data_IF_775723101424
#
_entry.id   IF_775723101424
#
_cell.length_a   1.000
_cell.length_b   1.000
_cell.length_c   1.000
_cell.angle_alpha   90.00
_cell.angle_beta   90.00
_cell.angle_gamma   90.00
#
_symmetry.space_group_name_H-M   'P 1'
#
loop_
_entity.id
_entity.type
_entity.pdbx_description
1 polymer ?
#
# COMPACT_ATOMS: atom_id res chain seq x y z
N UNK A 1 -31.02 -8.20 9.77
CA UNK A 1 -30.56 -6.84 9.67
C UNK A 1 -29.54 -6.88 9.03
N UNK A 2 -29.45 -6.60 7.74
CA UNK A 2 -28.34 -6.65 6.62
C UNK A 2 -27.28 -5.44 7.50
N UNK A 3 -26.30 -6.26 7.31
CA UNK A 3 -25.18 -5.64 7.29
C UNK A 3 -24.81 -4.40 6.20
N UNK A 4 -25.11 -2.89 6.60
CA UNK A 4 -24.86 -2.36 5.09
C UNK A 4 -23.43 -1.73 5.36
N UNK A 5 -22.99 -1.97 4.03
CA UNK A 5 -21.10 -1.16 3.97
C UNK A 5 -21.28 -0.14 4.58
N UNK A 6 -20.49 0.44 5.34
CA UNK A 6 -19.99 2.19 5.28
C UNK A 6 -19.27 2.91 3.76
N UNK A 7 -18.73 1.87 2.97
CA UNK A 7 -18.14 2.02 1.76
C UNK A 7 -18.93 1.92 0.62
N UNK A 8 -20.19 1.71 0.65
CA UNK A 8 -21.20 1.52 0.09
C UNK A 8 -22.16 2.94 -0.62
N UNK A 9 -22.51 3.42 -1.60
CA UNK A 9 -23.84 3.84 -2.29
C UNK A 9 -24.17 2.32 -2.63
N UNK A 10 -25.59 1.79 -1.78
CA UNK A 10 -26.42 0.93 -2.55
C UNK A 10 -26.67 0.85 -4.00
N UNK A 11 -26.38 -0.35 -4.63
CA UNK A 11 -27.06 -1.44 -5.43
C UNK A 11 -26.26 -2.00 -6.85
N UNK A 12 -25.80 -3.42 -6.03
CA UNK A 12 -25.23 -4.32 -6.92
C UNK A 12 -23.63 -3.86 -6.33
N UNK A 13 -23.02 -4.99 -5.84
CA UNK A 13 -21.64 -5.10 -5.15
C UNK A 13 -20.79 -5.14 -5.43
N UNK A 14 -21.04 -4.80 -6.90
CA UNK A 14 -19.71 -5.36 -7.89
C UNK A 14 -20.27 -4.19 -9.04
N UNK A 15 -20.52 -2.78 -8.86
CA UNK A 15 -19.88 -1.78 -9.78
C UNK A 15 -18.49 -1.05 -9.17
N UNK A 16 -17.66 -1.22 -9.97
CA UNK A 16 -16.28 -0.65 -9.73
C UNK A 16 -16.46 0.19 -8.91
N UNK A 17 -15.20 0.75 -8.07
CA UNK A 17 -14.89 1.89 -7.10
C UNK A 17 -14.15 2.48 -8.73
N UNK A 18 -14.81 3.32 -9.15
CA UNK A 18 -13.87 4.41 -9.85
C UNK A 18 -13.07 4.92 -9.64
N UNK A 19 -12.02 4.76 -8.94
CA UNK A 19 -10.47 5.04 -9.06
C UNK A 19 -9.95 5.32 -10.79
N UNK A 20 -10.52 6.16 -11.67
CA UNK A 20 -10.17 6.03 -13.27
C UNK A 20 -8.81 6.97 -13.42
N UNK A 21 -8.38 5.89 -13.84
CA UNK A 21 -7.16 6.88 -14.90
C UNK A 21 -8.41 6.89 -15.92
N UNK A 22 -8.26 8.36 -16.61
CA UNK A 22 -8.51 9.24 -17.50
C UNK A 22 -9.12 8.22 -18.50
N UNK A 23 -10.77 7.35 -18.72
CA UNK A 23 -10.83 6.99 -19.78
C UNK A 23 -12.47 7.28 -19.80
N UNK A 24 -13.74 7.09 -21.03
CA UNK A 24 -14.60 7.81 -21.64
C UNK A 24 -15.87 6.90 -21.29
N UNK A 25 -17.01 6.84 -21.30
CA UNK A 25 -17.73 5.95 -20.73
C UNK A 25 -18.85 5.34 -21.59
N UNK A 26 -18.84 3.63 -21.57
CA UNK A 26 -19.91 3.26 -22.68
C UNK A 26 -20.68 2.34 -21.83
N UNK A 27 -21.91 2.40 -22.67
CA UNK A 27 -23.57 2.22 -21.80
C UNK A 27 -23.56 0.42 -21.38
N UNK A 28 -24.60 0.24 -20.75
CA UNK A 28 -24.71 -0.93 -19.52
C UNK A 28 -25.84 -2.51 -20.29
N UNK A 29 -25.38 -3.12 -20.16
CA UNK A 29 -26.33 -4.52 -20.35
C UNK A 29 -26.34 -5.40 -18.95
N UNK A 30 -27.72 -5.89 -19.35
CA UNK A 30 -28.85 -6.44 -18.17
C UNK A 30 -28.17 -7.67 -17.23
N UNK A 31 -28.93 -8.04 -16.30
CA UNK A 31 -28.34 -9.18 -15.40
C UNK A 31 -29.13 -10.31 -15.30
N UNK A 32 -29.03 -11.44 -15.14
CA UNK A 32 -30.29 -12.32 -14.74
C UNK A 32 -29.60 -13.67 -13.58
N UNK A 33 -30.61 -13.51 -12.46
CA UNK A 33 -30.30 -13.63 -11.09
C UNK A 33 -30.59 -15.43 -11.11
N UNK A 34 -29.86 -16.27 -10.45
CA UNK A 34 -30.55 -17.21 -9.36
C UNK A 34 -29.40 -17.78 -8.83
N UNK A 35 -29.80 -19.15 -7.61
CA UNK A 35 -29.97 -18.79 -5.93
C UNK A 35 -28.89 -19.03 -5.20
N UNK A 36 -28.97 -18.69 -3.86
CA UNK A 36 -28.48 -19.01 -2.61
C UNK A 36 -28.64 -20.54 -2.09
N UNK A 37 -27.16 -21.13 -1.93
CA UNK A 37 -27.39 -22.24 -0.86
C UNK A 37 -26.71 -21.87 0.60
N UNK A 38 -27.39 -22.36 1.98
CA UNK A 38 -27.04 -22.13 3.27
C UNK A 38 -26.21 -22.95 3.48
N UNK A 39 -24.97 -22.98 4.02
CA UNK A 39 -24.26 -23.67 5.13
C UNK A 39 -23.76 -23.28 6.57
N UNK A 40 -24.07 -24.03 7.71
CA UNK A 40 -23.88 -23.43 8.93
C UNK A 40 -23.06 -22.88 9.64
N UNK A 41 -22.73 -22.27 10.86
CA UNK A 41 -21.47 -22.02 11.59
C UNK A 41 -21.39 -22.96 12.26
N UNK A 42 -19.87 -23.39 12.71
CA UNK A 42 -19.51 -23.89 13.71
C UNK A 42 -18.71 -23.36 14.65
N UNK A 43 -19.00 -23.26 15.83
CA UNK A 43 -18.93 -22.37 17.40
C UNK A 43 -17.56 -23.42 17.72
N UNK A 44 -16.43 -22.18 18.15
CA UNK A 44 -15.34 -22.72 18.84
C UNK A 44 -14.92 -20.93 19.63
N UNK A 45 -15.27 -21.36 20.91
CA UNK A 45 -14.51 -19.76 22.07
C UNK A 45 -13.80 -20.60 22.56
N UNK A 46 -12.46 -19.67 23.15
CA UNK A 46 -11.38 -20.33 23.28
C UNK A 46 -10.52 -18.85 24.00
N UNK A 47 -10.66 -18.76 25.83
CA UNK A 47 -10.43 -17.93 26.56
C UNK A 47 -9.19 -16.86 26.15
N UNK A 48 -9.44 -15.78 26.73
CA UNK A 48 -8.12 -14.80 26.66
C UNK A 48 -7.05 -14.85 27.52
N UNK A 49 -5.52 -14.91 27.27
CA UNK A 49 -4.55 -14.51 28.06
C UNK A 49 -3.79 -13.79 27.40
N UNK A 50 -3.48 -12.81 27.46
CA UNK A 50 -3.38 -11.90 26.46
C UNK A 50 -0.84 -11.96 26.60
N UNK A 51 -0.63 -12.46 25.65
CA UNK A 51 1.05 -13.05 26.04
C UNK A 51 1.98 -11.80 26.26
N UNK A 52 2.72 -11.80 27.37
CA UNK A 52 3.71 -10.94 27.68
C UNK A 52 4.46 -10.26 25.98
N UNK A 53 4.45 -8.96 25.63
CA UNK A 53 5.34 -8.62 25.04
C UNK A 53 6.96 -9.04 24.37
N UNK A 54 7.03 -9.46 23.49
CA UNK A 54 8.43 -10.27 23.17
C UNK A 54 9.06 -9.12 23.68
N UNK A 55 10.32 -9.87 24.14
CA UNK A 55 11.94 -9.47 24.71
C UNK A 55 12.36 -9.27 23.45
N UNK A 56 12.53 -7.97 22.80
CA UNK A 56 13.40 -7.45 21.69
C UNK A 56 14.63 -7.36 22.17
N UNK A 57 15.48 -8.35 21.62
CA UNK A 57 17.09 -8.26 21.65
C UNK A 57 17.78 -6.58 20.98
N UNK A 58 18.36 -6.01 21.90
CA UNK A 58 19.07 -4.67 21.41
C UNK A 58 20.23 -4.95 19.81
N UNK A 59 20.53 -6.47 20.15
CA UNK A 59 21.74 -6.89 19.16
C UNK A 59 21.22 -7.22 18.04
N UNK A 60 19.59 -7.97 18.10
CA UNK A 60 18.99 -8.21 16.81
C UNK A 60 19.18 -7.19 15.93
N UNK A 61 19.42 -6.86 14.68
CA UNK A 61 18.84 -5.84 13.52
C UNK A 61 17.56 -5.79 13.36
N UNK A 62 16.97 -4.93 14.15
CA UNK A 62 15.61 -4.58 14.36
C UNK A 62 15.62 -3.80 12.39
N UNK A 63 15.05 -4.85 11.96
CA UNK A 63 15.16 -4.87 10.49
C UNK A 63 13.57 -4.46 9.98
N UNK A 64 13.00 -3.26 9.21
CA UNK A 64 11.32 -3.32 8.87
C UNK A 64 11.50 -4.81 7.59
N UNK A 65 10.53 -5.46 7.65
CA UNK A 65 10.08 -6.50 6.88
C UNK A 65 9.45 -6.19 5.30
N UNK A 66 10.22 -6.54 4.29
CA UNK A 66 10.29 -6.22 3.16
C UNK A 66 8.80 -6.24 2.77
N UNK A 67 8.48 -5.30 1.46
CA UNK A 67 6.92 -5.93 0.37
C UNK A 67 7.16 -7.37 0.27
N UNK A 68 8.32 -7.88 -0.32
CA UNK A 68 7.94 -9.08 -1.11
C UNK A 68 9.31 -9.86 -0.55
N UNK A 69 9.29 -11.26 -0.54
CA UNK A 69 9.97 -12.30 0.15
C UNK A 69 11.25 -12.58 -0.78
N UNK A 70 11.00 -11.73 -2.19
CA UNK A 70 12.20 -11.78 -3.08
C UNK A 70 12.94 -10.54 -2.93
N UNK A 71 12.74 -9.30 -2.30
CA UNK A 71 13.35 -8.55 -2.07
C UNK A 71 14.46 -8.56 -0.69
N UNK A 72 15.21 -8.57 -1.35
CA UNK A 72 16.93 -8.49 -0.33
C UNK A 72 17.27 -7.59 0.11
N UNK A 73 16.53 -6.49 0.17
CA UNK A 73 17.34 -5.28 1.11
C UNK A 73 16.28 -4.84 2.28
N UNK A 74 16.65 -5.25 3.29
CA UNK A 74 16.32 -4.76 4.20
C UNK A 74 16.61 -3.38 5.55
N UNK A 75 15.81 -2.43 5.37
CA UNK A 75 16.30 -1.40 6.59
C UNK A 75 16.03 -1.35 7.71
N UNK A 76 17.10 -1.52 8.36
CA UNK A 76 17.45 -1.42 9.71
C UNK A 76 17.38 -0.14 10.85
N UNK A 77 17.17 -0.39 11.71
CA UNK A 77 17.22 0.72 12.99
C UNK A 77 19.04 0.96 12.57
N UNK A 78 19.96 0.48 13.01
CA UNK A 78 21.64 0.81 12.58
C UNK A 78 21.56 1.67 11.38
N UNK A 79 20.86 1.46 10.44
CA UNK A 79 21.00 1.86 9.46
C UNK A 79 20.61 3.52 9.38
N UNK A 80 19.84 3.63 9.66
CA UNK A 80 18.84 5.01 10.67
C UNK A 80 19.54 5.81 11.33
N UNK A 81 20.18 4.87 12.55
CA UNK A 81 21.09 5.58 13.34
C UNK A 81 22.41 6.62 12.65
N UNK A 82 22.89 5.43 11.79
CA UNK A 82 24.28 5.77 11.13
C UNK A 82 24.28 7.01 10.51
N UNK A 83 23.10 7.49 9.50
CA UNK A 83 22.31 8.68 8.86
C UNK A 83 22.46 10.16 9.54
N UNK A 84 21.44 9.65 10.69
CA UNK A 84 21.01 10.33 11.86
C UNK A 84 21.99 11.67 12.49
N UNK A 85 23.01 11.07 12.36
CA UNK A 85 24.41 12.08 12.81
C UNK A 85 24.99 13.16 11.69
N UNK A 86 24.85 12.64 10.57
CA UNK A 86 25.10 13.33 9.10
C UNK A 86 24.16 14.38 8.35
N UNK A 87 22.92 14.18 8.65
CA UNK A 87 21.54 14.73 7.85
C UNK A 87 21.39 16.21 8.97
N UNK A 88 22.03 17.05 8.05
CA UNK A 88 20.51 18.44 8.26
C UNK A 88 20.06 18.52 7.86
N UNK A 89 18.67 19.56 9.02
CA UNK A 89 17.43 19.63 8.18
C UNK A 89 17.46 21.35 6.90
N UNK A 90 16.64 20.80 6.09
CA UNK A 90 16.73 21.82 4.89
C UNK A 90 15.16 21.33 4.73
N UNK A 91 15.41 23.36 3.87
CA UNK A 91 13.42 23.17 3.68
C UNK A 91 12.73 22.42 2.78
N UNK A 92 13.63 21.67 1.90
CA UNK A 92 13.64 20.93 0.69
C UNK A 92 13.79 19.26 1.30
N UNK A 93 12.84 18.27 0.56
CA UNK A 93 13.40 17.13 0.96
C UNK A 93 14.74 16.79 0.28
N UNK A 94 15.33 15.46 0.76
CA UNK A 94 16.43 14.76 0.15
C UNK A 94 16.23 13.47 0.21
N UNK A 95 17.17 12.75 -0.70
CA UNK A 95 16.89 11.92 -1.10
C UNK A 95 18.16 11.53 -0.01
N UNK A 96 18.22 9.85 0.66
CA UNK A 96 19.21 9.07 1.26
C UNK A 96 20.09 8.19 0.80
N UNK A 97 20.58 8.25 0.11
CA UNK A 97 21.39 7.55 -0.90
C UNK A 97 21.59 6.06 -0.18
N UNK A 98 21.90 6.38 1.10
CA UNK A 98 22.34 4.76 1.51
C UNK A 98 21.54 4.06 2.26
N UNK A 99 20.51 4.82 2.27
CA UNK A 99 19.71 3.57 2.36
C UNK A 99 18.36 3.52 1.84
N UNK A 100 19.08 4.15 0.87
CA UNK A 100 17.67 3.65 -0.37
C UNK A 100 18.53 2.64 -1.40
N UNK A 101 17.23 2.04 -1.81
CA UNK A 101 17.87 0.45 -3.21
C UNK A 101 17.13 0.20 -3.90
N UNK A 102 17.46 -0.38 -4.85
CA UNK A 102 16.33 -1.34 -6.15
C UNK A 102 17.05 -2.03 -6.52
N UNK A 103 16.25 -3.32 -6.79
CA UNK A 103 16.91 -4.30 -7.58
C UNK A 103 15.92 -4.89 -8.54
N UNK A 104 16.21 -6.22 -9.18
CA UNK A 104 15.34 -6.75 -9.78
C UNK A 104 15.75 -8.41 -9.84
N UNK A 105 15.00 -9.61 -9.69
CA UNK A 105 14.77 -11.03 -10.27
C UNK A 105 14.05 -11.32 -10.57
N UNK A 106 14.36 -12.11 -12.07
CA UNK A 106 13.93 -12.95 -12.97
C UNK A 106 13.61 -14.58 -12.38
N UNK A 107 12.43 -15.14 -11.77
CA UNK A 107 12.60 -16.18 -11.35
C UNK A 107 12.27 -17.57 -12.62
N UNK A 108 12.72 -18.70 -12.67
CA UNK A 108 12.50 -19.75 -13.63
C UNK A 108 11.29 -20.31 -14.22
N UNK A 109 10.53 -19.41 -13.36
CA UNK A 109 8.97 -19.27 -14.06
C UNK A 109 8.92 -18.51 -15.07
N UNK A 110 10.02 -17.47 -15.40
CA UNK A 110 9.44 -16.32 -16.22
C UNK A 110 9.64 -14.71 -16.20
N UNK A 111 8.69 -15.06 -14.58
CA UNK A 111 7.86 -14.11 -14.01
C UNK A 111 9.38 -13.16 -13.33
N UNK A 112 9.01 -12.06 -13.91
CA UNK A 112 9.57 -10.74 -13.23
C UNK A 112 9.20 -10.08 -12.17
N UNK A 113 10.02 -9.18 -10.82
CA UNK A 113 10.10 -8.75 -9.85
C UNK A 113 11.03 -7.62 -10.10
N UNK A 114 10.51 -6.68 -9.80
CA UNK A 114 11.48 -5.32 -9.42
C UNK A 114 11.03 -4.75 -8.61
N UNK A 115 12.23 -4.61 -7.82
CA UNK A 115 11.77 -3.54 -6.72
C UNK A 115 12.56 -2.09 -6.33
N UNK A 116 11.71 -0.97 -5.79
CA UNK A 116 12.83 0.11 -5.32
C UNK A 116 12.06 0.53 -3.74
N UNK A 117 13.31 0.69 -3.14
CA UNK A 117 13.08 1.20 -1.44
C UNK A 117 13.99 2.66 -1.36
N UNK A 118 13.23 3.85 -1.66
CA UNK A 118 13.65 5.25 -1.48
C UNK A 118 13.58 6.13 0.17
N UNK A 119 14.59 5.93 0.23
CA UNK A 119 14.14 6.83 1.48
C UNK A 119 14.58 8.68 1.64
N UNK A 120 13.76 9.15 2.03
CA UNK A 120 13.72 10.55 1.71
C UNK A 120 13.77 11.22 3.17
N UNK A 121 14.10 12.26 3.43
CA UNK A 121 14.60 12.90 4.78
C UNK A 121 14.10 14.67 4.43
N UNK A 122 13.10 14.73 5.14
CA UNK A 122 12.12 16.14 5.17
C UNK A 122 11.61 16.43 6.51
N UNK A 123 12.41 17.70 6.66
CA UNK A 123 11.49 18.50 8.07
C UNK A 123 11.86 17.86 9.47
N UNK A 124 12.96 17.27 9.79
CA UNK A 124 13.60 16.39 10.97
C UNK A 124 13.14 14.84 10.44
N UNK A 125 12.46 14.39 9.43
CA UNK A 125 11.30 13.08 9.57
C UNK A 125 12.06 12.44 8.45
N UNK A 126 12.53 11.15 8.45
CA UNK A 126 12.90 9.99 7.73
C UNK A 126 11.01 9.39 6.94
N UNK A 127 11.15 9.48 5.85
CA UNK A 127 9.86 9.24 4.77
C UNK A 127 10.69 7.69 4.29
N UNK A 128 9.75 7.00 3.77
CA UNK A 128 9.92 5.76 2.66
C UNK A 128 8.83 5.22 2.13
N UNK A 129 9.56 5.10 0.41
CA UNK A 129 8.52 4.87 -0.54
C UNK A 129 9.36 3.86 -0.78
N UNK A 130 8.79 2.23 -0.39
CA UNK A 130 8.91 1.28 -0.67
C UNK A 130 7.60 0.78 -1.61
N UNK A 131 8.62 0.01 -3.06
CA UNK A 131 7.45 -0.36 -3.97
C UNK A 131 7.95 -2.13 -4.83
N UNK A 132 7.39 -2.60 -5.23
CA UNK A 132 7.24 -3.99 -5.70
C UNK A 132 6.38 -3.99 -6.89
N UNK A 133 6.92 -4.42 -7.91
CA UNK A 133 6.38 -4.34 -9.57
C UNK A 133 6.91 -5.78 -9.74
N UNK A 134 5.48 -6.82 -9.64
CA UNK A 134 5.59 -7.96 -10.35
C UNK A 134 4.75 -8.34 -11.60
N UNK A 135 5.59 -9.07 -12.48
CA UNK A 135 5.51 -8.99 -14.03
C UNK A 135 5.11 -10.55 -14.38
N UNK A 136 4.07 -11.05 -15.07
CA UNK A 136 3.44 -12.32 -15.19
C UNK A 136 2.99 -12.13 -16.38
N UNK A 137 3.72 -13.50 -17.14
CA UNK A 137 2.57 -13.59 -18.77
C UNK A 137 1.98 -14.78 -18.26
N UNK A 138 0.82 -14.94 -19.72
CA UNK A 138 0.19 -15.98 -20.04
C UNK A 138 1.19 -17.33 -20.01
N UNK A 139 1.30 -18.44 -19.46
CA UNK A 139 1.58 -19.64 -19.65
C UNK A 139 2.27 -19.67 -18.64
N UNK A 140 2.58 -19.08 -17.52
CA UNK A 140 3.55 -18.59 -16.60
C UNK A 140 2.91 -19.88 -15.09
N UNK A 141 3.77 -20.62 -14.54
CA UNK A 141 3.78 -21.38 -13.39
C UNK A 141 2.43 -20.73 -12.09
N UNK A 142 1.27 -21.05 -11.73
CA UNK A 142 0.28 -20.51 -11.19
C UNK A 142 1.40 -20.67 -9.84
N UNK A 143 0.99 -19.30 -9.05
CA UNK A 143 1.95 -19.23 -8.00
C UNK A 143 1.37 -17.72 -7.38
N UNK A 144 0.78 -18.37 -5.79
CA UNK A 144 0.40 -16.94 -5.26
C UNK A 144 1.64 -16.05 -4.76
N UNK A 145 1.44 -14.76 -4.83
CA UNK A 145 2.06 -13.59 -4.23
C UNK A 145 1.63 -13.16 -3.12
N UNK A 146 2.43 -12.63 -2.13
CA UNK A 146 2.04 -11.99 -0.96
C UNK A 146 2.66 -10.60 -0.87
N UNK A 147 2.05 -9.74 -0.59
CA UNK A 147 2.79 -8.65 -0.43
C UNK A 147 2.59 -7.65 1.02
N UNK A 148 3.45 -7.73 1.78
CA UNK A 148 3.56 -7.25 3.33
C UNK A 148 3.63 -5.84 4.01
N UNK A 149 2.71 -5.38 3.73
CA UNK A 149 2.98 -3.76 3.53
C UNK A 149 3.38 -3.29 5.65
N UNK A 150 3.18 -3.99 6.17
CA UNK A 150 3.45 -3.82 7.83
C UNK A 150 2.81 -4.73 8.47
N UNK A 151 3.09 -5.10 9.82
CA UNK A 151 2.92 -6.04 10.68
C UNK A 151 1.29 -6.27 10.46
N UNK A 152 0.52 -5.61 10.22
CA UNK A 152 -1.03 -5.27 10.46
C UNK A 152 -1.72 -5.80 8.77
N UNK A 153 -1.26 -5.27 8.03
CA UNK A 153 -1.57 -5.34 6.35
C UNK A 153 -0.42 -6.16 5.63
N UNK A 154 -1.49 -7.15 5.15
CA UNK A 154 -0.91 -7.52 3.92
C UNK A 154 -1.81 -8.05 2.80
N UNK A 155 -1.62 -8.32 1.53
CA UNK A 155 -2.03 -9.13 1.01
C UNK A 155 -1.90 -9.75 0.07
N UNK A 156 -2.73 -11.04 -0.22
CA UNK A 156 -2.13 -11.84 -1.53
C UNK A 156 -2.89 -11.82 -2.36
N UNK A 157 -1.94 -12.11 -3.33
CA UNK A 157 -2.73 -12.05 -5.05
C UNK A 157 -2.90 -13.74 -5.46
N UNK A 158 -3.75 -14.13 -5.49
CA UNK A 158 -3.42 -15.66 -6.13
C UNK A 158 -2.93 -15.89 -7.83
N UNK A 159 -2.65 -17.16 -8.14
CA UNK A 159 -2.11 -17.30 -9.44
C UNK A 159 -3.05 -16.74 -10.41
N UNK A 160 -2.70 -16.34 -11.24
CA UNK A 160 -4.13 -15.38 -11.85
C UNK A 160 -4.18 -16.93 -13.32
N UNK A 161 -5.75 -16.59 -13.48
CA UNK A 161 -6.29 -17.69 -15.22
C UNK A 161 -6.04 -16.42 -16.05
N UNK A 162 -5.12 -17.01 -17.27
CA UNK A 162 -5.39 -15.81 -18.08
C UNK A 162 -6.43 -16.85 -19.16
N UNK A 163 -6.89 -16.11 -19.99
CA UNK A 163 -8.46 -16.12 -21.10
C UNK A 163 -8.46 -15.30 -22.05
N UNK A 164 -9.22 -15.95 -22.94
CA UNK A 164 -9.19 -14.87 -23.92
C UNK A 164 -11.12 -14.64 -24.24
N UNK A 165 -11.17 -13.40 -24.74
CA UNK A 165 -13.03 -13.18 -24.75
C UNK A 165 -12.82 -12.00 -25.71
N UNK A 166 -13.73 -12.24 -26.74
CA UNK A 166 -13.93 -11.10 -28.07
C UNK A 166 -12.30 -11.06 -28.94
N UNK A 167 -11.49 -12.05 -28.44
CA UNK A 167 -9.98 -11.85 -29.34
C UNK A 167 -9.16 -11.31 -28.24
N UNK A 168 -9.86 -10.66 -26.76
CA UNK A 168 -8.75 -9.93 -26.60
C UNK A 168 -8.60 -10.91 -25.22
N UNK A 169 -7.00 -10.63 -24.59
CA UNK A 169 -6.18 -11.50 -23.40
C UNK A 169 -7.23 -10.96 -22.32
N UNK A 170 -7.49 -11.85 -21.39
CA UNK A 170 -8.51 -11.45 -20.39
C UNK A 170 -7.52 -12.66 -19.00
N UNK A 171 -7.52 -11.23 -17.93
CA UNK A 171 -6.87 -12.21 -16.48
C UNK A 171 -7.74 -12.04 -14.95
N UNK A 172 -7.75 -13.36 -14.40
CA UNK A 172 -8.70 -13.19 -13.27
C UNK A 172 -8.35 -13.35 -12.67
N UNK A 173 -7.91 -12.72 -11.17
CA UNK A 173 -7.15 -13.27 -9.83
C UNK A 173 -8.19 -13.40 -8.48
N UNK A 174 -7.76 -13.95 -7.60
CA UNK A 174 -8.40 -13.49 -6.23
C UNK A 174 -7.53 -12.27 -5.45
N UNK A 175 -7.60 -11.87 -4.88
CA UNK A 175 -7.16 -10.97 -4.20
C UNK A 175 -7.91 -10.81 -2.61
N UNK A 176 -7.09 -11.22 -1.86
CA UNK A 176 -7.56 -11.55 -0.17
C UNK A 176 -6.66 -10.51 0.42
N UNK A 177 -7.07 -9.56 1.10
CA UNK A 177 -6.45 -8.65 2.00
C UNK A 177 -6.61 -8.89 4.05
N UNK A 178 -5.60 -9.19 4.24
CA UNK A 178 -5.61 -9.48 6.16
C UNK A 178 -5.07 -8.04 6.54
N UNK A 179 -5.80 -7.48 7.30
CA UNK A 179 -6.93 -7.76 7.68
C UNK A 179 -8.27 -7.58 6.51
N UNK A 180 -9.74 -8.77 6.38
CA UNK A 180 -10.17 -8.32 5.69
C UNK A 180 -10.42 -6.47 5.23
N UNK A 181 -11.08 -6.08 4.41
CA UNK A 181 -11.40 -4.69 4.15
C UNK A 181 -12.95 -4.53 4.85
N UNK A 182 -13.78 -5.25 4.97
CA UNK A 182 -14.70 -5.18 5.51
C UNK A 182 -15.68 -6.70 5.56
N UNK A 183 -16.48 -6.95 6.28
CA UNK A 183 -17.63 -8.28 6.64
C UNK A 183 -17.47 -8.84 5.11
N UNK A 184 -17.90 -8.67 4.38
CA UNK A 184 -18.16 -9.15 2.73
C UNK A 184 -16.86 -9.72 1.97
N UNK A 185 -16.23 -9.05 2.36
CA UNK A 185 -14.57 -9.16 1.61
C UNK A 185 -13.56 -10.09 2.51
N UNK A 186 -14.47 -10.85 3.36
CA UNK A 186 -13.69 -11.58 4.30
C UNK A 186 -13.00 -13.29 3.18
N UNK A 187 -13.16 -13.20 2.19
CA UNK A 187 -13.37 -14.62 1.26
C UNK A 187 -12.09 -13.96 0.18
N UNK A 188 -11.89 -12.85 0.08
CA UNK A 188 -11.31 -12.03 -0.82
C UNK A 188 -12.34 -11.14 -2.04
N UNK A 189 -11.59 -11.10 -3.08
CA UNK A 189 -12.09 -10.48 -3.98
C UNK A 189 -11.42 -10.38 -5.26
N UNK A 190 -12.99 -11.31 -6.65
CA UNK A 190 -12.31 -11.42 -7.53
C UNK A 190 -12.06 -10.57 -8.39
N UNK A 191 -10.98 -10.46 -8.80
CA UNK A 191 -10.52 -9.19 -10.13
C UNK A 191 -10.81 -9.67 -11.25
N UNK A 192 -11.47 -9.73 -12.19
CA UNK A 192 -11.09 -9.52 -13.73
C UNK A 192 -10.84 -8.29 -14.56
N UNK A 193 -9.83 -8.55 -15.53
CA UNK A 193 -9.34 -7.17 -16.15
C UNK A 193 -10.36 -6.50 -17.46
N UNK A 194 -11.21 -7.11 -17.46
CA UNK A 194 -12.91 -6.68 -18.37
C UNK A 194 -13.37 -5.56 -17.36
N UNK A 195 -13.31 -5.69 -16.37
CA UNK A 195 -13.66 -4.59 -15.53
C UNK A 195 -12.79 -3.46 -14.76
N UNK A 196 -11.81 -3.53 -15.35
CA UNK A 196 -10.79 -2.32 -15.88
C UNK A 196 -9.69 -2.76 -14.27
N UNK A 197 -8.81 -1.82 -14.46
CA UNK A 197 -7.67 -2.12 -13.63
C UNK A 197 -8.59 -2.36 -11.85
N UNK A 198 -7.47 -2.74 -11.25
CA UNK A 198 -7.89 -2.75 -9.94
C UNK A 198 -7.25 -1.85 -9.14
N UNK A 199 -7.63 -1.19 -8.41
CA UNK A 199 -6.58 -0.41 -7.24
C UNK A 199 -7.06 -0.17 -5.84
N UNK A 200 -6.40 0.35 -4.94
CA UNK A 200 -6.84 -0.29 -3.56
C UNK A 200 -5.66 0.57 -3.06
N UNK A 201 -6.32 1.32 -1.78
CA UNK A 201 -5.13 2.21 -0.53
C UNK A 201 -5.57 1.61 0.21
N UNK A 202 -4.78 1.18 1.19
CA UNK A 202 -4.95 0.94 2.47
C UNK A 202 -4.28 1.75 3.43
N UNK A 203 -4.93 2.46 4.43
CA UNK A 203 -3.89 3.03 5.51
C UNK A 203 -3.90 2.40 7.00
N UNK A 204 -2.93 1.82 7.30
CA UNK A 204 -1.99 1.52 9.08
C UNK A 204 -2.73 2.17 9.67
N UNK A 205 -3.50 2.39 10.67
CA UNK A 205 -3.69 3.78 12.05
C UNK A 205 -2.48 3.30 13.08
N UNK A 206 -2.35 2.48 12.97
CA UNK A 206 -1.07 1.63 14.32
C UNK A 206 0.33 2.29 13.55
N UNK A 207 0.76 1.47 12.72
CA UNK A 207 2.05 1.37 12.21
C UNK A 207 2.53 3.03 11.45
N UNK A 208 1.33 3.67 10.67
CA UNK A 208 1.56 4.57 9.59
C UNK A 208 2.38 4.44 8.71
N UNK A 209 1.85 3.02 7.85
CA UNK A 209 1.85 2.81 6.78
C UNK A 209 0.56 2.97 6.02
N UNK A 210 0.81 3.86 4.66
CA UNK A 210 -0.28 3.30 3.74
C UNK A 210 0.21 2.50 2.79
N UNK A 211 -0.59 1.80 2.17
CA UNK A 211 -0.40 1.00 0.97
C UNK A 211 -1.49 0.78 -0.06
N UNK A 212 -0.59 1.13 -1.39
CA UNK A 212 -1.06 1.37 -2.53
C UNK A 212 -0.83 -0.26 -3.24
N UNK A 213 -2.05 -0.53 -3.75
CA UNK A 213 -2.69 -1.93 -4.86
C UNK A 213 -2.65 -1.22 -6.47
N UNK A 214 -2.02 -2.09 -7.19
CA UNK A 214 -2.40 -1.18 -8.60
C UNK A 214 -2.62 -3.00 -9.36
N UNK A 215 -2.96 -3.44 -9.76
CA UNK A 215 -3.64 -4.80 -10.65
C UNK A 215 -4.21 -4.27 -11.88
N UNK A 216 -3.49 -4.86 -13.01
CA UNK A 216 -3.98 -4.48 -14.20
C UNK A 216 -2.99 -5.14 -15.36
N UNK A 217 -3.90 -5.93 -16.75
CA UNK A 217 -3.45 -6.87 -17.87
C UNK A 217 -3.11 -5.44 -18.79
N UNK A 218 -1.42 -5.68 -19.18
CA UNK A 218 -1.27 -4.35 -19.89
C UNK A 218 -0.46 -5.54 -21.42
N UNK A 219 -1.20 -5.55 -22.33
CA UNK A 219 -0.55 -5.82 -23.47
C UNK A 219 -0.86 -7.51 -23.42
N UNK A 220 0.46 -8.31 -22.66
CA UNK A 220 0.34 -10.05 -22.41
C UNK A 220 1.08 -10.22 -21.23
N UNK A 221 1.04 -8.79 -20.15
CA UNK A 221 1.76 -8.96 -18.99
C UNK A 221 0.13 -8.91 -17.96
N UNK A 222 -0.28 -9.68 -17.01
CA UNK A 222 -0.17 -8.97 -15.79
C UNK A 222 0.75 -8.36 -14.61
N UNK A 223 0.67 -7.35 -14.59
CA UNK A 223 1.24 -6.46 -13.49
C UNK A 223 0.90 -6.36 -11.77
N UNK A 224 1.33 -6.41 -11.24
CA UNK A 224 1.16 -6.32 -10.10
C UNK A 224 1.82 -4.77 -9.41
N UNK A 225 1.52 -3.65 -9.32
CA UNK A 225 2.62 -2.67 -8.40
C UNK A 225 1.82 -2.35 -6.91
N UNK A 226 2.65 -2.94 -6.29
CA UNK A 226 2.64 -2.42 -4.93
C UNK A 226 3.44 -1.66 -4.24
N UNK A 227 2.79 -0.39 -3.42
CA UNK A 227 3.63 0.67 -3.38
C UNK A 227 2.89 0.42 -1.69
N UNK A 228 4.28 0.84 -0.61
CA UNK A 228 4.21 1.14 0.70
C UNK A 228 5.12 2.59 1.01
N UNK A 229 4.25 3.32 1.98
CA UNK A 229 4.84 4.55 2.26
C UNK A 229 4.71 4.37 3.85
N UNK A 230 5.26 4.84 4.15
CA UNK A 230 6.29 4.39 5.83
C UNK A 230 6.94 6.10 6.09
N UNK A 231 6.34 6.45 7.49
CA UNK A 231 7.18 7.20 8.16
C UNK A 231 7.87 6.49 9.32
N UNK A 232 9.12 6.45 9.21
CA UNK A 232 10.25 5.79 9.45
C UNK A 232 10.49 6.73 11.05
N UNK A 233 10.05 7.70 11.45
CA UNK A 233 10.33 8.04 12.56
C UNK A 233 11.33 9.40 12.36
N UNK A 234 11.29 10.25 13.19
CA UNK A 234 12.51 11.37 13.57
C UNK A 234 13.93 10.99 13.20
N UNK A 235 14.65 12.16 12.94
CA UNK A 235 16.06 12.57 12.48
C UNK A 235 16.92 12.62 13.71
N UNK A 236 16.05 13.06 14.42
CA UNK A 236 16.86 13.08 16.25
C UNK A 236 16.83 11.56 17.19
N UNK A 237 18.07 11.19 17.10
CA UNK A 237 18.79 10.35 17.87
C UNK A 237 18.09 9.95 19.37
N UNK A 238 17.66 10.99 19.91
CA UNK A 238 17.16 11.26 21.39
C UNK A 238 16.33 10.00 21.94
N UNK A 239 15.69 8.95 20.92
CA UNK A 239 15.10 7.85 21.28
C UNK A 239 14.56 7.26 20.19
N UNK A 240 14.70 6.01 20.37
CA UNK A 240 13.65 5.14 18.84
C UNK A 240 12.42 5.80 18.90
N UNK A 241 11.93 6.20 18.10
CA UNK A 241 10.62 6.65 17.69
C UNK A 241 9.81 6.09 17.33
N UNK A 242 8.38 6.36 18.32
CA UNK A 242 7.26 5.27 18.60
C UNK A 242 6.82 5.06 16.99
N UNK A 243 6.83 5.69 15.64
CA UNK A 243 6.48 4.83 14.70
C UNK A 243 7.46 4.05 14.09
N UNK A 244 8.91 4.13 14.31
CA UNK A 244 9.68 3.08 14.42
C UNK A 244 9.70 1.32 15.06
N UNK A 245 9.03 1.67 15.84
CA UNK A 245 8.64 0.75 16.98
C UNK A 245 7.77 0.15 16.84
N UNK A 246 6.14 1.33 16.15
CA UNK A 246 4.80 0.08 15.29
C UNK A 246 5.42 0.02 14.07
N UNK A 247 6.14 0.35 13.25
CA UNK A 247 6.53 -0.51 12.03
C UNK A 247 7.16 -2.11 12.01
N UNK A 248 7.93 -2.21 13.47
CA UNK A 248 8.72 -3.55 13.32
C UNK A 248 7.74 -4.06 14.37
N UNK A 249 7.11 -3.85 15.17
CA UNK A 249 6.22 -4.65 16.10
C UNK A 249 5.23 -5.19 16.17
N UNK A 250 4.35 -4.07 15.29
CA UNK A 250 2.83 -3.78 15.40
C UNK A 250 1.88 -3.11 16.35
N UNK A 251 3.16 -2.94 17.43
CA UNK A 251 2.48 -2.39 18.60
C UNK A 251 3.01 -0.63 18.58
N UNK A 252 1.95 -0.25 19.10
CA UNK A 252 2.45 1.64 19.29
C UNK A 252 1.09 2.30 18.83
N UNK A 253 1.52 4.05 19.18
CA UNK A 253 0.53 4.84 19.45
C UNK A 253 1.06 5.93 18.36
N UNK A 254 0.54 6.72 17.45
CA UNK A 254 -0.93 7.01 17.58
C UNK A 254 -2.11 6.62 16.88
N UNK A 255 -2.92 6.56 17.05
CA UNK A 255 -3.86 6.56 16.33
C UNK A 255 -4.05 7.52 15.06
N UNK A 256 -3.95 7.18 13.73
CA UNK A 256 -4.08 7.98 12.61
C UNK A 256 -5.88 7.99 12.11
N UNK A 257 -6.42 8.59 11.34
CA UNK A 257 -7.52 8.56 10.99
C UNK A 257 -7.47 7.47 9.63
N UNK A 258 -8.33 6.47 9.46
CA UNK A 258 -8.19 5.55 8.38
C UNK A 258 -8.63 6.75 6.99
N UNK A 259 -8.97 7.48 7.00
CA UNK A 259 -9.47 8.27 6.05
C UNK A 259 -7.75 9.57 5.58
N UNK A 260 -6.93 9.14 6.47
CA UNK A 260 -6.12 10.74 6.22
C UNK A 260 -5.00 9.96 5.42
N UNK A 261 -5.13 10.17 3.86
CA UNK A 261 -4.14 10.22 3.14
C UNK A 261 -2.46 10.93 3.08
N UNK A 262 -2.53 11.35 4.55
CA UNK A 262 -1.53 12.65 4.69
C UNK A 262 -0.31 12.26 4.21
N UNK A 263 0.29 10.87 4.92
CA UNK A 263 1.38 10.28 4.76
C UNK A 263 1.75 9.83 3.37
N UNK A 264 0.91 9.42 2.65
CA UNK A 264 1.08 8.94 1.06
C UNK A 264 1.44 10.35 0.18
N UNK A 265 0.62 11.34 0.46
CA UNK A 265 0.58 12.64 -0.19
C UNK A 265 2.09 13.41 0.33
N UNK A 266 2.43 13.27 1.51
CA UNK A 266 3.26 13.82 1.90
C UNK A 266 4.85 13.24 1.34
N UNK A 267 5.05 11.49 1.27
CA UNK A 267 5.74 10.29 0.67
C UNK A 267 5.75 10.94 -0.85
N UNK A 268 4.93 11.06 -1.31
CA UNK A 268 4.82 10.62 -2.62
C UNK A 268 5.15 12.72 -3.10
N UNK A 269 4.94 13.65 -2.26
CA UNK A 269 4.98 14.95 -2.37
C UNK A 269 6.81 14.98 -2.81
N UNK A 270 7.32 14.36 -1.17
CA UNK A 270 9.03 14.19 -1.30
C UNK A 270 9.62 13.43 -2.61
N UNK A 271 8.99 12.42 -3.05
CA UNK A 271 9.29 11.52 -4.34
C UNK A 271 9.73 13.04 -5.24
N UNK A 272 8.17 13.31 -5.88
CA UNK A 272 7.97 14.15 -7.01
C UNK A 272 8.87 15.40 -6.91
N UNK A 273 9.23 16.31 -5.71
CA UNK A 273 10.32 16.93 -5.23
C UNK A 273 11.59 16.45 -6.05
N UNK A 274 11.64 15.47 -6.02
CA UNK A 274 13.23 14.88 -5.98
C UNK A 274 13.18 14.26 -7.63
N UNK A 275 12.56 14.69 -8.66
CA UNK A 275 11.96 14.19 -9.91
C UNK A 275 12.03 12.40 -9.99
N UNK A 276 11.40 12.12 -8.72
CA UNK A 276 11.63 10.33 -8.63
C UNK A 276 10.65 9.72 -9.49
N UNK A 277 10.71 8.45 -10.74
CA UNK A 277 10.53 8.39 -12.01
C UNK A 277 9.12 6.97 -10.99
N UNK A 278 8.33 6.80 -11.67
CA UNK A 278 7.60 5.89 -11.46
C UNK A 278 6.19 5.86 -10.48
N UNK A 279 5.85 8.08 -10.39
CA UNK A 279 4.87 8.54 -9.41
C UNK A 279 4.02 8.86 -10.74
N UNK A 280 2.64 7.92 -10.81
CA UNK A 280 1.68 8.06 -11.48
C UNK A 280 1.11 9.02 -10.46
N UNK A 281 0.15 9.70 -11.49
CA UNK A 281 -0.86 10.46 -10.59
C UNK A 281 -2.21 9.93 -10.60
N UNK A 282 -2.39 9.44 -9.22
CA UNK A 282 -3.36 8.42 -8.88
C UNK A 282 -4.82 9.59 -8.24
N UNK A 283 -6.16 8.89 -8.73
CA UNK A 283 -7.29 9.27 -8.25
C UNK A 283 -8.09 8.54 -6.89
N UNK A 284 -7.90 8.47 -6.12
CA UNK A 284 -8.39 7.32 -5.13
C UNK A 284 -9.97 8.01 -4.84
N UNK A 285 -10.98 7.58 -4.24
CA UNK A 285 -12.25 7.71 -3.76
C UNK A 285 -11.88 6.92 -2.52
N UNK A 286 -12.13 7.28 -1.24
CA UNK A 286 -12.70 7.20 0.03
C UNK A 286 -14.01 7.66 0.39
N UNK A 287 -14.69 7.20 1.78
CA UNK A 287 -15.86 7.96 2.19
C UNK A 287 -16.13 9.57 2.38
N UNK A 288 -15.25 10.58 2.74
CA UNK A 288 -14.44 11.96 2.13
C UNK A 288 -14.74 12.57 0.82
N UNK A 289 -14.57 11.51 0.04
CA UNK A 289 -15.04 11.95 -1.43
C UNK A 289 -13.79 11.21 -2.12
N UNK A 290 -13.23 12.18 -3.41
CA UNK A 290 -12.22 11.74 -4.40
C UNK A 290 -11.00 12.65 -3.94
N UNK A 291 -10.12 11.93 -3.90
CA UNK A 291 -8.51 12.24 -3.46
C UNK A 291 -7.57 12.36 -4.60
N UNK A 292 -7.38 13.01 -5.05
CA UNK A 292 -6.03 13.33 -6.17
C UNK A 292 -4.73 13.64 -5.51
N UNK A 293 -3.81 12.73 -5.38
CA UNK A 293 -2.55 12.82 -4.70
C UNK A 293 -1.84 14.61 -4.46
N UNK A 294 -1.76 15.04 -6.59
CA UNK A 294 -0.88 15.98 -6.51
C UNK A 294 -2.10 17.35 -6.44
N UNK A 295 -3.13 17.55 -6.22
CA UNK A 295 -3.66 18.18 -5.75
C UNK A 295 -3.78 18.17 -4.11
N UNK A 296 -4.12 16.89 -3.63
CA UNK A 296 -3.62 17.45 -1.91
C UNK A 296 -2.07 18.21 -1.89
N UNK A 297 -1.10 17.51 -2.07
CA UNK A 297 -0.04 17.72 -2.21
C UNK A 297 0.09 19.47 -2.16
N UNK A 298 -0.27 19.73 -3.17
CA UNK A 298 -0.14 21.25 -3.68
C UNK A 298 -0.73 22.61 -2.50
N UNK A 299 -2.05 21.66 -1.95
CA UNK A 299 -2.81 22.39 -1.22
C UNK A 299 -2.28 22.77 0.21
N UNK A 300 -1.16 21.38 0.72
CA UNK A 300 -0.90 21.31 1.38
C UNK A 300 0.61 22.04 1.98
N UNK A 301 1.34 22.35 0.37
CA UNK A 301 2.77 23.76 0.90
C UNK A 301 1.70 24.53 0.53
N UNK A 302 0.42 25.27 0.13
CA UNK A 302 -0.31 26.48 0.09
C UNK A 302 -0.31 26.66 1.69
N UNK A 303 -1.07 26.26 2.54
CA UNK A 303 -1.57 26.04 3.79
C UNK A 303 0.11 26.66 4.92
N UNK A 304 1.22 25.74 4.61
CA UNK A 304 2.27 26.15 5.20
C UNK A 304 3.01 26.91 4.81
N UNK A 305 2.74 28.01 3.56
CA UNK A 305 3.96 28.86 3.11
C UNK A 305 2.51 29.97 3.92
N UNK A 306 1.47 30.34 4.22
CA UNK A 306 0.88 31.34 4.86
C UNK A 306 1.02 30.99 6.22
N UNK A 307 0.91 29.81 6.95
CA UNK A 307 1.64 29.96 8.85
C UNK A 307 2.73 30.37 8.91
N UNK A 308 3.75 29.99 8.02
CA UNK A 308 5.32 30.84 8.06
C UNK A 308 5.08 32.38 7.84
N UNK A 309 4.61 32.81 6.79
CA UNK A 309 4.03 34.28 6.71
C UNK A 309 3.57 35.07 8.02
N UNK A 310 2.30 34.59 8.86
CA UNK A 310 1.84 34.80 9.41
C UNK A 310 2.78 34.64 10.83
N UNK A 311 4.38 34.33 11.29
CA UNK A 311 4.82 33.91 12.15
C UNK A 311 6.03 34.89 11.85
N UNK A 312 5.89 35.75 11.27
CA UNK A 312 7.16 36.36 10.63
C UNK A 312 7.19 38.01 10.96
N UNK A 313 5.68 38.12 11.29
CA UNK A 313 5.31 39.45 11.30
C UNK A 313 5.08 39.68 13.24
#
# INVERSE_FOLDING_TARGET
MSAHCPWSAHEGCCRAHPSTRDQPPQPPIHRIEIPEQKLEPSNAASNGGQPPPPYIDPRSSYAITPIHLAVEHHLSLQHLDCVRRRLEEKPTPQLVPELSAKGSISRSDGTRIEWNSYVYFERGRFLQRQQTLYLRKDGMAKRKENFISCPHHSIEIDGPTFGFQDDRLTAKTLIVNNPPRCEVHFGGTEWNSLHGDYLQMNVCQICHCDAECIIALEIDNLFVWYTCYKDLGTGDASNPDAKWIALLTGRGTPCRDTESFELYARVWGAAKSLDQRGLEDVTHRNSRGVFNVYSHWMQSQNTQNQETTDRGT
#
